data_IF_099312273265
#
_entry.id   IF_099312273265
#
_cell.length_a   1.000
_cell.length_b   1.000
_cell.length_c   1.000
_cell.angle_alpha   90.00
_cell.angle_beta   90.00
_cell.angle_gamma   90.00
#
_symmetry.space_group_name_H-M   'P 1'
#
loop_
_entity.id
_entity.type
_entity.pdbx_description
1 polymer ?
#
# COMPACT_ATOMS: atom_id res chain seq x y z
N UNK A 1 -4.08 -23.44 9.82
CA UNK A 1 -3.68 -22.02 8.51
C UNK A 1 -3.64 -20.72 9.37
N UNK A 2 -1.98 -20.30 9.41
CA UNK A 2 -1.83 -19.10 10.21
C UNK A 2 -2.24 -18.32 9.18
N UNK A 3 -3.36 -17.21 9.86
CA UNK A 3 -3.72 -15.99 8.62
C UNK A 3 -1.82 -15.16 8.73
N UNK A 4 -1.41 -14.61 7.74
CA UNK A 4 -0.54 -14.02 7.24
C UNK A 4 -0.98 -12.88 7.59
N UNK A 5 -0.58 -12.05 8.89
CA UNK A 5 -0.98 -11.10 9.13
C UNK A 5 -0.18 -9.63 7.80
N UNK A 6 -1.13 -8.91 7.27
CA UNK A 6 -0.72 -7.93 5.88
C UNK A 6 0.06 -7.07 7.00
N UNK A 7 0.91 -6.66 7.36
CA UNK A 7 2.32 -5.88 7.54
C UNK A 7 1.45 -4.36 6.59
N UNK A 8 1.19 -3.73 6.97
CA UNK A 8 0.96 -2.73 6.67
C UNK A 8 0.03 -1.60 7.34
N UNK A 9 -0.15 -0.46 7.64
CA UNK A 9 -0.96 0.62 7.97
C UNK A 9 -1.97 0.59 7.61
N UNK A 10 -3.07 0.48 8.28
CA UNK A 10 -4.90 0.95 7.59
C UNK A 10 -4.53 2.84 7.05
N UNK A 11 -4.81 2.86 5.90
CA UNK A 11 -5.39 4.08 5.61
C UNK A 11 -6.07 4.73 6.43
N UNK A 12 -5.59 6.17 7.00
CA UNK A 12 -6.79 7.19 7.85
C UNK A 12 -8.12 7.39 7.76
N UNK A 13 -8.35 7.09 6.57
CA UNK A 13 -10.10 7.25 6.00
C UNK A 13 -10.24 6.77 4.50
N UNK A 14 -11.38 6.12 4.43
CA UNK A 14 -12.00 6.06 2.81
C UNK A 14 -11.68 7.23 1.77
N UNK A 15 -11.60 6.33 0.77
CA UNK A 15 -11.33 7.26 -0.32
C UNK A 15 -11.17 6.77 -1.86
N UNK A 16 -12.15 7.88 -2.43
CA UNK A 16 -12.66 7.29 -4.16
C UNK A 16 -11.24 6.93 -4.97
N UNK A 17 -11.28 5.62 -5.48
CA UNK A 17 -9.99 4.90 -6.48
C UNK A 17 -9.21 4.85 -5.45
N UNK A 18 -9.10 4.42 -4.21
CA UNK A 18 -8.28 4.01 -3.32
C UNK A 18 -8.11 2.75 -3.71
N UNK A 19 -6.59 2.38 -3.47
CA UNK A 19 -5.37 1.42 -4.28
C UNK A 19 -5.40 0.19 -3.54
N UNK A 20 -5.42 0.25 -2.24
CA UNK A 20 -5.17 -0.96 -1.00
C UNK A 20 -5.58 -2.42 -2.02
N UNK A 21 -6.81 -2.62 -2.38
CA UNK A 21 -6.97 -4.24 -3.25
C UNK A 21 -5.40 -4.29 -4.23
N UNK A 22 -4.50 -3.24 -4.35
CA UNK A 22 -3.75 -3.87 -5.39
C UNK A 22 -2.13 -3.47 -4.56
N UNK A 23 -2.44 -2.90 -3.45
CA UNK A 23 -0.71 -2.32 -2.87
C UNK A 23 0.15 -3.58 -3.07
N UNK A 24 -0.37 -4.38 -2.52
CA UNK A 24 0.49 -6.08 -2.24
C UNK A 24 0.94 -6.33 -4.43
N UNK A 25 0.34 -6.06 -5.30
CA UNK A 25 0.94 -6.00 -6.23
C UNK A 25 2.05 -4.84 -7.04
N UNK A 26 1.20 -3.71 -6.53
CA UNK A 26 2.60 -2.90 -6.73
C UNK A 26 4.03 -2.74 -5.82
N UNK A 27 3.91 -2.84 -4.96
CA UNK A 27 5.27 -3.28 -4.24
C UNK A 27 5.72 -5.03 -4.17
N UNK A 28 5.14 -5.66 -5.44
CA UNK A 28 5.45 -7.14 -5.97
C UNK A 28 6.77 -6.44 -7.17
N UNK A 29 6.02 -5.19 -7.72
CA UNK A 29 6.53 -4.88 -8.82
C UNK A 29 7.88 -3.73 -8.57
N UNK A 30 7.72 -2.91 -7.62
CA UNK A 30 8.60 -2.00 -6.70
C UNK A 30 9.73 -2.78 -6.12
N UNK A 31 9.91 -3.64 -5.80
CA UNK A 31 10.64 -4.19 -4.86
C UNK A 31 10.66 -3.32 -3.62
N UNK A 32 12.48 -3.03 -3.03
CA UNK A 32 13.02 -2.74 -2.05
C UNK A 32 13.59 -0.96 -2.40
N UNK A 33 12.46 -0.35 -2.54
CA UNK A 33 13.30 1.47 -3.19
C UNK A 33 13.49 2.50 -1.66
N UNK A 34 14.66 2.84 -1.96
CA UNK A 34 15.56 3.68 -1.15
C UNK A 34 13.89 5.22 -0.88
N UNK A 35 13.38 5.51 -1.71
CA UNK A 35 12.24 6.56 -2.08
C UNK A 35 11.41 5.68 -2.50
N UNK A 36 9.99 6.14 -1.79
CA UNK A 36 8.50 6.11 -2.81
C UNK A 36 7.69 7.53 -2.72
N UNK A 37 7.72 7.82 -3.81
CA UNK A 37 7.16 9.25 -4.42
C UNK A 37 5.74 8.91 -5.05
N UNK A 38 4.14 9.08 -5.13
CA UNK A 38 3.23 9.25 -5.29
C UNK A 38 2.62 10.17 -5.50
N UNK A 39 2.66 10.76 -6.40
CA UNK A 39 1.81 12.46 -6.80
C UNK A 39 0.57 12.13 -6.82
N UNK A 40 -0.14 10.90 -6.43
CA UNK A 40 -1.75 10.88 -6.83
C UNK A 40 -2.31 9.83 -5.35
N UNK A 41 -1.75 10.23 -4.41
CA UNK A 41 -1.82 8.85 -2.88
C UNK A 41 -2.99 8.74 -2.70
N UNK A 42 -3.89 9.85 -2.87
CA UNK A 42 -5.27 9.56 -2.04
C UNK A 42 -5.34 9.00 -0.79
N UNK A 43 -5.72 8.33 -0.66
CA UNK A 43 -5.77 7.82 1.07
C UNK A 43 -4.34 7.02 1.75
N UNK A 44 -3.63 7.07 0.69
CA UNK A 44 -2.07 6.60 0.92
C UNK A 44 -1.96 5.10 0.86
N UNK A 45 -3.20 4.53 0.76
CA UNK A 45 -3.67 3.12 0.92
C UNK A 45 -1.85 2.44 -0.09
N UNK A 46 -1.14 2.57 -0.73
CA UNK A 46 -0.24 1.99 -1.48
C UNK A 46 1.39 2.08 -0.31
N UNK A 47 1.26 3.50 0.18
CA UNK A 47 2.77 4.07 0.93
C UNK A 47 2.59 3.40 2.18
N UNK A 48 1.45 3.14 2.99
CA UNK A 48 0.84 2.68 3.80
C UNK A 48 1.29 0.98 3.94
N UNK A 49 0.60 0.53 2.72
CA UNK A 49 1.04 -1.43 3.15
C UNK A 49 2.18 -1.43 2.26
N UNK A 50 3.49 -0.53 2.21
CA UNK A 50 4.45 -0.80 2.09
C UNK A 50 5.41 -2.15 2.99
N UNK A 51 5.56 -3.45 2.60
CA UNK A 51 5.79 -4.15 3.14
C UNK A 51 7.76 -4.16 4.17
#
# INVERSE_FOLDING_TARGET
>A
MRKKVKLGLKAPFPWFGGKRRVADKVWERFGDVPNYVEPFAGSLAVLLERP
#
